data_IF_027508940660
#
_entry.id   IF_027508940660
#
_cell.length_a   1.000
_cell.length_b   1.000
_cell.length_c   1.000
_cell.angle_alpha   90.00
_cell.angle_beta   90.00
_cell.angle_gamma   90.00
#
_symmetry.space_group_name_H-M   'P 1'
#
loop_
_entity.id
_entity.type
_entity.pdbx_description
1 polymer ?
#
# COMPACT_ATOMS: atom_id res chain seq x y z
N UNK A 1 -17.61 44.43 -37.35
CA UNK A 1 -17.77 43.14 -37.65
C UNK A 1 -16.04 42.90 -38.07
N UNK A 2 -15.36 42.56 -36.59
CA UNK A 2 -13.85 42.11 -37.02
C UNK A 2 -13.48 40.85 -37.29
N UNK A 3 -12.86 41.21 -38.50
CA UNK A 3 -12.04 39.72 -38.49
C UNK A 3 -11.27 38.88 -38.54
N UNK A 4 -11.44 38.29 -37.75
CA UNK A 4 -10.25 37.10 -36.72
C UNK A 4 -9.29 37.16 -37.76
N UNK A 5 -8.14 37.12 -37.71
CA UNK A 5 -6.69 36.93 -38.57
C UNK A 5 -6.33 35.37 -37.81
N UNK A 6 -6.43 34.55 -38.56
CA UNK A 6 -6.28 33.29 -38.14
C UNK A 6 -4.50 32.68 -37.83
N UNK A 7 -3.95 34.29 -38.73
CA UNK A 7 -2.30 34.10 -37.98
C UNK A 7 -1.51 34.92 -36.81
N UNK A 8 -2.84 35.31 -35.61
CA UNK A 8 -2.10 35.88 -34.47
C UNK A 8 -1.25 34.44 -33.93
N UNK A 9 -0.28 34.91 -33.60
CA UNK A 9 0.55 34.55 -32.34
C UNK A 9 0.24 34.04 -30.53
N UNK A 10 -0.66 35.14 -30.71
CA UNK A 10 -1.20 35.48 -29.27
C UNK A 10 -2.34 34.91 -28.71
N UNK A 11 -2.88 33.99 -29.51
CA UNK A 11 -4.13 33.69 -29.07
C UNK A 11 -4.32 32.92 -28.32
N UNK A 12 -4.90 33.14 -26.71
CA UNK A 12 -4.70 32.54 -25.46
C UNK A 12 -5.54 30.75 -25.49
N UNK A 13 -6.22 31.04 -26.66
CA UNK A 13 -7.14 29.57 -27.12
C UNK A 13 -5.97 28.42 -26.84
N UNK A 14 -4.78 28.45 -27.53
CA UNK A 14 -3.89 27.31 -27.71
C UNK A 14 -3.01 26.84 -26.70
N UNK A 15 -2.87 27.24 -25.58
CA UNK A 15 -2.31 27.23 -24.27
C UNK A 15 -3.04 26.15 -22.89
N UNK A 16 -3.80 25.62 -23.58
CA UNK A 16 -5.03 24.15 -22.74
C UNK A 16 -4.71 23.24 -22.98
N UNK A 17 -3.85 22.31 -23.06
CA UNK A 17 -3.95 21.00 -22.77
C UNK A 17 -2.39 19.79 -23.20
N UNK A 18 -1.69 20.40 -22.58
CA UNK A 18 -0.07 19.65 -21.58
C UNK A 18 -0.92 19.27 -20.54
N UNK A 19 -2.00 17.90 -20.58
CA UNK A 19 -2.24 17.33 -20.27
C UNK A 19 -0.40 16.60 -19.62
N UNK A 20 0.13 16.63 -18.74
CA UNK A 20 0.55 15.98 -17.55
C UNK A 20 0.56 14.71 -17.64
N UNK A 21 0.49 13.92 -18.57
CA UNK A 21 0.97 12.62 -18.61
C UNK A 21 2.00 12.20 -18.09
N UNK A 22 2.13 12.28 -16.86
CA UNK A 22 3.21 11.48 -15.99
C UNK A 22 3.08 10.43 -16.83
N UNK A 23 4.26 10.29 -17.94
CA UNK A 23 5.08 8.83 -18.18
C UNK A 23 5.32 8.42 -17.32
N UNK A 24 4.85 7.21 -17.10
CA UNK A 24 4.78 5.81 -16.15
C UNK A 24 5.86 5.16 -16.75
N UNK A 25 7.17 5.61 -16.69
CA UNK A 25 8.18 5.24 -17.01
C UNK A 25 8.36 3.61 -16.74
N UNK A 26 8.24 2.98 -18.00
CA UNK A 26 8.01 1.22 -17.76
C UNK A 26 9.46 0.73 -16.90
N UNK A 27 9.41 0.49 -15.62
CA UNK A 27 10.16 0.11 -14.82
C UNK A 27 10.56 -1.40 -14.88
N UNK A 28 12.25 -1.46 -14.63
CA UNK A 28 12.90 -2.83 -14.71
C UNK A 28 12.30 -3.45 -13.45
N UNK A 29 11.91 -5.08 -14.29
CA UNK A 29 11.06 -5.72 -12.18
C UNK A 29 11.96 -4.99 -11.37
N UNK A 30 13.52 -5.71 -11.38
CA UNK A 30 14.15 -5.51 -10.19
C UNK A 30 13.94 -3.90 -9.25
N UNK A 31 13.90 -3.21 -10.25
CA UNK A 31 13.90 -1.55 -10.01
C UNK A 31 12.07 -1.50 -9.01
N UNK A 32 10.96 -2.23 -9.70
CA UNK A 32 10.09 -2.66 -9.22
C UNK A 32 9.91 -3.06 -7.56
N UNK A 33 10.57 -4.36 -7.34
CA UNK A 33 10.74 -4.98 -6.05
C UNK A 33 11.53 -4.11 -5.66
N UNK A 34 12.74 -3.00 -5.81
CA UNK A 34 13.34 -2.34 -5.27
C UNK A 34 12.09 -1.13 -4.20
N UNK A 35 11.70 -0.35 -5.30
CA UNK A 35 10.53 0.65 -5.20
C UNK A 35 9.60 0.03 -3.85
N UNK A 36 8.85 -0.72 -4.04
CA UNK A 36 7.55 -1.46 -3.44
C UNK A 36 8.75 -2.10 -1.94
N UNK A 37 9.89 -2.17 -1.89
CA UNK A 37 10.61 -2.33 -0.89
C UNK A 37 10.37 -1.13 -0.06
N UNK A 38 11.40 0.13 -0.29
CA UNK A 38 11.75 0.89 0.01
C UNK A 38 10.27 1.29 0.74
N UNK A 39 9.21 1.53 -0.06
CA UNK A 39 7.20 2.14 0.53
C UNK A 39 7.03 1.34 1.51
N UNK A 40 7.21 -0.36 1.08
CA UNK A 40 6.84 -0.99 2.67
C UNK A 40 7.73 -1.18 3.70
N UNK A 41 9.19 -0.71 4.08
CA UNK A 41 9.95 -0.18 4.89
C UNK A 41 9.53 0.98 5.64
N UNK A 42 9.46 1.74 4.98
CA UNK A 42 8.85 3.45 5.32
C UNK A 42 7.76 3.06 5.90
N UNK A 43 6.32 2.16 5.52
CA UNK A 43 5.27 1.75 6.14
C UNK A 43 5.71 1.54 7.51
N UNK A 44 6.82 0.12 7.91
CA UNK A 44 7.28 -0.26 9.20
C UNK A 44 7.77 0.30 9.84
N UNK A 45 8.32 1.43 9.75
CA UNK A 45 8.92 2.56 10.36
C UNK A 45 7.59 3.52 10.72
N UNK A 46 6.97 3.87 9.63
CA UNK A 46 5.52 4.82 10.43
C UNK A 46 4.86 3.91 11.53
N UNK A 47 4.52 2.95 11.19
CA UNK A 47 3.91 1.87 12.55
C UNK A 47 4.87 1.88 13.66
N UNK A 48 6.03 1.75 13.56
CA UNK A 48 7.07 1.61 14.51
C UNK A 48 6.85 2.72 15.69
N UNK A 49 7.04 4.16 14.70
CA UNK A 49 7.09 5.48 15.62
C UNK A 49 5.78 5.40 16.25
N UNK A 50 4.54 4.87 15.26
CA UNK A 50 2.97 5.08 16.09
C UNK A 50 2.65 4.45 17.34
N UNK A 51 3.85 3.16 17.23
CA UNK A 51 3.80 2.25 18.46
C UNK A 51 4.67 3.08 19.72
N UNK A 52 6.00 3.51 19.57
CA UNK A 52 6.59 4.46 20.11
C UNK A 52 5.62 5.46 20.91
N UNK A 53 5.22 6.44 20.38
CA UNK A 53 4.82 7.64 20.13
C UNK A 53 3.35 7.34 21.07
N UNK A 54 2.34 6.25 21.10
CA UNK A 54 1.50 5.84 21.62
C UNK A 54 1.51 5.57 22.94
N UNK A 55 2.87 5.06 23.36
CA UNK A 55 3.59 4.18 24.56
C UNK A 55 4.47 5.39 25.40
N UNK A 56 4.13 6.43 24.93
CA UNK A 56 4.74 7.46 25.91
C UNK A 56 6.87 7.60 25.21
N UNK A 57 6.73 6.97 23.96
CA UNK A 57 8.12 6.61 23.94
C UNK A 57 8.46 5.24 24.61
N UNK A 58 7.96 4.29 24.46
CA UNK A 58 8.03 2.91 25.37
C UNK A 58 8.28 2.91 26.69
N UNK A 59 7.59 3.95 27.05
CA UNK A 59 7.78 3.86 28.86
C UNK A 59 6.15 3.40 29.77
N UNK A 60 5.29 3.40 28.48
CA UNK A 60 4.17 2.84 29.28
C UNK A 60 3.69 1.28 28.54
N UNK A 61 4.06 0.70 29.54
CA UNK A 61 3.70 -0.95 28.60
C UNK A 61 2.29 -1.13 28.43
N UNK A 62 1.44 -0.48 29.58
CA UNK A 62 -0.29 -0.79 29.45
C UNK A 62 -0.32 -0.19 28.05
N UNK A 63 0.02 0.94 27.24
CA UNK A 63 -0.37 1.62 26.07
C UNK A 63 0.38 1.07 25.23
N UNK A 64 1.55 0.52 25.22
CA UNK A 64 2.45 -0.39 24.20
C UNK A 64 1.32 -1.62 23.88
N UNK A 65 1.21 -2.82 25.19
CA UNK A 65 -0.06 -3.77 24.94
C UNK A 65 -1.49 -3.78 24.39
N UNK A 66 -1.74 -2.32 24.57
CA UNK A 66 -3.13 -1.92 24.23
C UNK A 66 -3.19 -1.98 22.77
N UNK A 67 -2.23 -0.89 22.39
CA UNK A 67 -1.87 -0.76 21.10
C UNK A 67 -1.62 -2.40 20.02
N UNK A 68 -1.11 -2.95 20.70
CA UNK A 68 -0.32 -4.18 20.35
C UNK A 68 -1.80 -4.81 20.02
N UNK A 69 -2.47 -5.32 20.90
CA UNK A 69 -3.76 -5.64 21.01
C UNK A 69 -4.47 -5.36 19.54
N UNK A 70 -4.56 -3.88 19.75
CA UNK A 70 -5.53 -3.10 18.60
C UNK A 70 -5.26 -4.16 17.14
N UNK A 71 -3.44 -4.18 17.06
CA UNK A 71 -3.01 -3.89 15.47
C UNK A 71 -2.61 -5.74 15.45
N UNK A 72 -2.66 -6.45 16.64
CA UNK A 72 -2.53 -8.31 16.49
C UNK A 72 -3.28 -9.01 17.48
N UNK A 73 -4.26 -8.87 16.96
CA UNK A 73 -5.45 -9.66 17.06
C UNK A 73 -5.81 -11.03 15.78
N UNK A 74 -6.35 -11.68 17.26
CA UNK A 74 -6.66 -13.61 16.63
C UNK A 74 -7.02 -13.39 15.44
N UNK A 75 -8.10 -12.60 15.39
CA UNK A 75 -8.85 -11.86 14.14
C UNK A 75 -8.20 -11.84 12.88
N UNK A 76 -6.55 -10.66 12.83
CA UNK A 76 -6.01 -9.92 11.80
C UNK A 76 -5.68 -10.97 10.49
N UNK A 77 -5.52 -11.81 11.01
CA UNK A 77 -5.70 -12.73 10.03
C UNK A 77 -6.85 -12.58 8.68
N UNK A 78 -8.25 -13.12 9.22
CA UNK A 78 -9.33 -13.19 9.12
C UNK A 78 -10.34 -12.09 8.67
N UNK A 79 -9.34 -10.83 8.68
CA UNK A 79 -10.03 -9.36 8.45
C UNK A 79 -9.38 -9.06 7.31
N UNK A 80 -7.84 -9.19 7.50
CA UNK A 80 -7.23 -9.17 6.23
C UNK A 80 -7.35 -10.36 5.03
N UNK A 81 -8.15 -11.02 5.25
CA UNK A 81 -8.76 -12.31 3.83
C UNK A 81 -10.24 -11.43 3.67
N UNK A 82 -10.85 -11.37 4.69
CA UNK A 82 -12.22 -10.66 4.48
C UNK A 82 -11.99 -9.22 3.50
N UNK A 83 -11.33 -8.80 3.70
CA UNK A 83 -10.73 -7.13 3.28
C UNK A 83 -10.69 -8.06 1.31
N UNK A 84 -9.65 -8.74 1.44
CA UNK A 84 -9.16 -8.76 0.29
C UNK A 84 -10.05 -9.39 -0.83
N UNK A 85 -11.47 -10.28 0.28
CA UNK A 85 -12.43 -10.49 -0.65
C UNK A 85 -13.82 -9.48 -1.23
N UNK A 86 -13.71 -8.88 -0.08
CA UNK A 86 -14.49 -7.42 0.10
C UNK A 86 -14.01 -6.67 -1.32
N UNK A 87 -12.49 -6.57 -1.56
CA UNK A 87 -12.13 -5.82 -2.53
C UNK A 87 -12.35 -6.39 -3.87
N UNK A 88 -12.22 -7.59 -4.04
CA UNK A 88 -12.58 -8.63 -5.27
C UNK A 88 -14.21 -8.67 -5.56
N UNK A 89 -14.96 -8.53 -4.70
CA UNK A 89 -16.60 -8.13 -4.91
C UNK A 89 -16.84 -6.74 -5.51
N UNK A 90 -16.23 -5.88 -4.76
CA UNK A 90 -16.66 -4.72 -5.28
C UNK A 90 -15.99 -4.17 -6.75
N UNK A 91 -14.76 -5.14 -6.89
CA UNK A 91 -14.19 -5.32 -8.38
C UNK A 91 -15.20 -5.73 -9.30
N UNK A 92 -15.61 -6.60 -8.76
CA UNK A 92 -16.39 -7.57 -9.73
C UNK A 92 -18.31 -6.62 -9.95
N UNK A 93 -18.48 -6.14 -8.87
CA UNK A 93 -19.93 -4.99 -9.47
C UNK A 93 -19.16 -3.96 -10.05
N UNK A 94 -18.89 -3.44 -10.00
CA UNK A 94 -17.90 -2.56 -10.23
C UNK A 94 -18.09 -3.03 -12.33
N UNK A 95 -17.50 -4.06 -12.21
CA UNK A 95 -17.44 -4.03 -13.92
C UNK A 95 -19.02 -4.83 -14.37
N UNK A 96 -19.32 -5.49 -13.19
CA UNK A 96 -21.00 -5.86 -13.79
C UNK A 96 -21.79 -4.35 -14.19
N UNK A 97 -21.40 -3.25 -13.71
CA UNK A 97 -22.28 -2.04 -13.74
C UNK A 97 -21.56 -1.10 -15.08
N UNK A 98 -20.25 -1.51 -15.33
CA UNK A 98 -19.51 -0.55 -16.60
C UNK A 98 -19.70 -1.63 -17.62
N UNK A 99 -20.28 -3.02 -17.72
CA UNK A 99 -20.88 -3.71 -18.56
C UNK A 99 -22.47 -3.04 -18.81
N UNK A 100 -23.12 -3.12 -18.46
CA UNK A 100 -24.38 -2.45 -17.96
C UNK A 100 -24.92 -0.99 -18.79
N UNK A 101 -23.50 -0.61 -18.51
CA UNK A 101 -23.66 1.18 -18.28
C UNK A 101 -22.96 1.62 -20.22
N UNK A 102 -23.04 1.12 -20.90
CA UNK A 102 -22.35 1.10 -22.42
C UNK A 102 -20.61 1.35 -22.07
N UNK A 103 -19.64 0.62 -21.06
CA UNK A 103 -18.49 0.31 -21.45
C UNK A 103 -17.86 2.01 -20.95
N UNK A 104 -17.63 2.84 -19.85
CA UNK A 104 -17.63 3.91 -19.85
C UNK A 104 -16.10 3.60 -19.22
N UNK A 105 -14.82 4.35 -19.98
CA UNK A 105 -13.55 4.24 -19.44
C UNK A 105 -13.34 4.82 -17.74
N UNK A 106 -14.13 5.69 -17.15
CA UNK A 106 -14.46 6.31 -16.42
C UNK A 106 -14.25 5.26 -14.99
N UNK A 107 -14.98 4.40 -15.34
CA UNK A 107 -15.91 3.14 -14.44
C UNK A 107 -14.24 1.91 -14.43
N UNK A 108 -13.80 1.96 -15.31
CA UNK A 108 -12.72 0.67 -16.04
C UNK A 108 -11.24 1.91 -15.07
N UNK A 109 -11.23 2.96 -14.96
CA UNK A 109 -10.29 3.18 -14.02
C UNK A 109 -10.85 3.35 -12.28
N UNK A 110 -11.87 3.39 -11.99
CA UNK A 110 -11.77 2.93 -10.37
C UNK A 110 -12.22 1.70 -10.39
N UNK A 111 -12.18 0.74 -11.29
CA UNK A 111 -11.89 -0.42 -11.02
C UNK A 111 -11.14 -1.03 -10.86
N UNK A 112 -10.24 0.29 -11.42
CA UNK A 112 -8.23 -0.49 -11.74
C UNK A 112 -7.92 0.16 -10.32
N UNK A 113 -8.34 0.98 -9.74
CA UNK A 113 -7.50 2.08 -8.43
C UNK A 113 -8.23 1.14 -7.18
N UNK A 114 -9.50 0.38 -7.24
CA UNK A 114 -10.00 -0.61 -6.56
C UNK A 114 -9.02 -1.87 -6.06
N UNK A 115 -8.50 -1.72 -7.65
CA UNK A 115 -8.13 -3.33 -7.32
C UNK A 115 -6.49 -3.16 -6.96
N UNK A 116 -5.87 -1.75 -7.00
CA UNK A 116 -4.58 -1.52 -6.62
C UNK A 116 -4.51 -1.31 -5.15
N UNK A 117 -6.01 -0.88 -4.38
CA UNK A 117 -6.15 -0.96 -2.79
C UNK A 117 -5.71 -2.60 -2.66
N UNK A 118 -5.54 -3.68 -3.31
CA UNK A 118 -5.42 -5.06 -3.04
C UNK A 118 -4.13 -5.02 -2.25
N UNK A 119 -2.99 -4.67 -2.68
CA UNK A 119 -1.25 -4.58 -2.77
C UNK A 119 -1.03 -3.75 -1.17
N UNK A 120 -1.61 -2.26 -1.30
CA UNK A 120 -1.55 -1.40 -0.47
C UNK A 120 -2.25 -1.94 0.87
N UNK A 121 -2.93 -3.08 0.83
CA UNK A 121 -3.94 -3.33 1.89
C UNK A 121 -3.63 -4.78 2.70
N UNK A 122 -2.40 -5.13 1.83
CA UNK A 122 -1.49 -6.65 2.30
C UNK A 122 -0.01 -5.55 3.05
N UNK A 123 0.13 -4.36 2.46
CA UNK A 123 1.36 -4.06 2.86
C UNK A 123 0.85 -2.91 4.11
N UNK A 124 -0.18 -2.53 4.56
CA UNK A 124 -1.08 -1.90 5.42
C UNK A 124 -0.97 -3.22 6.32
N UNK A 125 -1.42 -4.35 6.57
CA UNK A 125 -1.36 -5.50 7.64
C UNK A 125 0.30 -5.78 7.72
N UNK A 126 0.67 -6.23 7.14
CA UNK A 126 1.89 -6.73 7.20
C UNK A 126 2.62 -5.72 7.80
N UNK A 127 3.26 -4.28 7.66
CA UNK A 127 4.28 -3.38 8.48
C UNK A 127 3.47 -2.61 9.43
N UNK A 128 1.88 -2.98 9.88
CA UNK A 128 1.00 -2.58 11.23
C UNK A 128 1.79 -3.79 11.69
N UNK A 129 1.70 -5.13 11.69
CA UNK A 129 2.18 -5.79 12.61
C UNK A 129 3.73 -6.08 12.74
N UNK A 130 4.52 -5.78 12.06
CA UNK A 130 6.24 -5.92 11.89
C UNK A 130 6.11 -4.85 12.68
N UNK A 131 6.00 -3.89 12.04
CA UNK A 131 6.38 -2.19 13.35
C UNK A 131 6.11 -2.14 14.64
N UNK A 132 4.93 -2.65 14.73
CA UNK A 132 4.48 -2.83 16.50
C UNK A 132 4.90 -3.68 16.94
N UNK A 133 5.72 -5.12 16.59
CA UNK A 133 6.63 -5.96 17.18
C UNK A 133 8.24 -5.69 17.41
N UNK A 134 8.43 -4.63 16.29
CA UNK A 134 9.76 -4.14 16.27
C UNK A 134 9.43 -3.16 17.57
N UNK A 135 8.59 -2.30 17.87
CA UNK A 135 8.44 -1.58 19.29
C UNK A 135 8.43 -2.46 20.32
N UNK A 136 7.74 -2.98 20.50
CA UNK A 136 8.07 -4.08 21.53
C UNK A 136 8.97 -4.59 22.18
N UNK A 137 9.52 -5.26 20.51
CA UNK A 137 10.84 -6.10 21.09
C UNK A 137 12.32 -4.90 21.57
N UNK A 138 12.14 -3.89 21.07
CA UNK A 138 12.67 -2.40 21.64
C UNK A 138 12.78 -2.48 23.10
N UNK A 139 11.38 -2.29 23.20
CA UNK A 139 10.50 -1.97 24.89
C UNK A 139 11.02 -3.23 25.65
N UNK A 140 11.01 -4.34 25.41
CA UNK A 140 11.51 -5.20 26.20
C UNK A 140 12.91 -5.48 26.22
N UNK A 141 13.59 -5.32 25.36
CA UNK A 141 15.05 -5.20 25.01
C UNK A 141 15.91 -3.97 26.42
N UNK A 142 14.96 -2.69 26.43
CA UNK A 142 15.50 -2.21 28.03
C UNK A 142 14.26 -2.61 28.81
N UNK A 143 13.16 -3.39 29.05
CA UNK A 143 13.01 -3.60 30.40
C UNK A 143 12.64 -5.19 30.44
N UNK A 144 13.77 -6.08 30.64
CA UNK A 144 13.56 -7.51 30.17
C UNK A 144 12.50 -7.90 31.44
N UNK A 145 11.43 -8.76 31.08
CA UNK A 145 10.82 -9.45 31.69
C UNK A 145 10.91 -10.52 31.79
N UNK A 146 10.51 -11.73 32.75
CA UNK A 146 10.40 -13.32 32.36
C UNK A 146 9.45 -13.61 30.91
N UNK A 147 9.57 -14.36 30.68
CA UNK A 147 8.62 -14.74 29.56
C UNK A 147 8.58 -14.61 28.39
N UNK A 148 8.80 -13.57 27.90
CA UNK A 148 8.61 -13.07 26.84
C UNK A 148 10.19 -12.07 26.04
N UNK A 149 10.84 -12.95 25.30
CA UNK A 149 12.33 -12.84 24.97
C UNK A 149 11.94 -11.35 23.68
N UNK A 150 12.98 -10.32 23.74
CA UNK A 150 12.98 -9.33 22.63
C UNK A 150 13.25 -10.36 21.11
N UNK A 151 13.82 -11.72 21.58
CA UNK A 151 14.26 -12.41 19.98
C UNK A 151 13.18 -12.88 19.18
N UNK A 152 12.36 -13.09 20.13
CA UNK A 152 10.61 -13.74 19.92
C UNK A 152 9.78 -12.54 18.87
N UNK A 153 9.85 -11.55 19.66
CA UNK A 153 9.17 -10.31 18.71
C UNK A 153 9.97 -10.32 17.58
N UNK A 154 11.35 -10.17 17.37
CA UNK A 154 11.72 -9.62 16.43
C UNK A 154 11.59 -10.75 15.29
N UNK A 155 11.67 -11.97 15.95
CA UNK A 155 11.09 -13.04 14.63
C UNK A 155 9.68 -13.21 14.38
N UNK A 156 9.21 -12.50 14.98
CA UNK A 156 7.82 -12.27 14.27
C UNK A 156 7.40 -10.93 13.68
N UNK A 157 8.11 -10.35 14.34
CA UNK A 157 8.70 -9.11 13.23
C UNK A 157 8.70 -9.26 11.98
N UNK A 158 10.10 -10.24 11.75
CA UNK A 158 10.10 -10.27 10.31
C UNK A 158 9.10 -11.06 10.11
N UNK A 159 8.72 -12.37 10.40
CA UNK A 159 7.33 -13.05 9.68
C UNK A 159 6.23 -12.45 9.26
N UNK A 160 6.16 -10.90 9.70
CA UNK A 160 4.58 -10.24 9.78
C UNK A 160 5.15 -9.47 8.14
N UNK A 161 6.60 -9.17 8.48
CA UNK A 161 6.99 -8.60 7.08
C UNK A 161 7.61 -8.98 5.80
N UNK A 162 7.86 -10.24 6.19
CA UNK A 162 8.25 -11.37 5.27
C UNK A 162 6.92 -11.69 4.55
N UNK A 163 6.00 -11.89 4.76
CA UNK A 163 4.57 -12.32 4.50
C UNK A 163 3.55 -10.85 4.00
N UNK A 164 3.54 -10.14 4.80
CA UNK A 164 3.06 -8.76 4.11
C UNK A 164 4.01 -8.25 3.16
N UNK A 165 5.21 -7.88 2.68
CA UNK A 165 5.82 -7.97 1.56
C UNK A 165 5.60 -8.85 0.43
N UNK A 166 5.39 -10.06 0.60
CA UNK A 166 5.40 -11.53 -0.12
C UNK A 166 4.01 -11.41 -1.10
N UNK A 167 3.38 -10.87 -0.13
CA UNK A 167 1.65 -11.12 -0.70
C UNK A 167 1.74 -9.72 -1.30
N UNK A 168 1.67 -8.63 -0.49
CA UNK A 168 1.49 -6.86 -1.38
C UNK A 168 2.56 -7.36 -2.77
N UNK A 169 3.55 -7.41 -2.84
CA UNK A 169 4.34 -7.46 -3.66
C UNK A 169 3.70 -8.57 -5.21
N UNK A 170 3.45 -9.46 -4.61
CA UNK A 170 2.78 -10.30 -5.43
C UNK A 170 1.30 -9.77 -6.40
N UNK A 171 0.52 -9.08 -5.45
CA UNK A 171 -0.71 -8.66 -5.39
C UNK A 171 0.05 -7.25 -6.68
N UNK A 172 0.50 -6.40 -5.88
CA UNK A 172 1.23 -5.56 -6.78
C UNK A 172 1.64 -5.59 -8.42
N UNK A 173 2.55 -6.71 -8.40
CA UNK A 173 2.79 -7.13 -9.99
C UNK A 173 1.89 -7.74 -10.54
N UNK A 174 1.06 -8.63 -9.84
CA UNK A 174 -0.32 -9.40 -11.01
C UNK A 174 -0.69 -7.90 -11.20
N UNK A 175 -1.56 -7.21 -10.36
CA UNK A 175 -2.44 -6.23 -11.19
C UNK A 175 -1.79 -4.60 -11.34
N UNK A 176 -0.59 -4.21 -11.83
CA UNK A 176 0.61 -3.65 -11.81
C UNK A 176 1.03 -3.98 -13.34
N UNK A 177 1.29 -5.06 -13.54
CA UNK A 177 2.02 -5.93 -14.96
C UNK A 177 1.90 -5.52 -15.71
N UNK A 178 0.34 -5.00 -16.27
CA UNK A 178 -0.13 -4.14 -17.45
C UNK A 178 0.34 -3.11 -17.89
N UNK A 179 0.20 -2.42 -16.55
CA UNK A 179 0.69 -1.00 -16.43
C UNK A 179 2.12 -0.28 -16.28
N UNK A 180 2.44 -0.95 -15.67
CA UNK A 180 3.92 -0.10 -15.25
C UNK A 180 5.24 -1.28 -15.64
N UNK A 181 4.99 -2.25 -16.18
CA UNK A 181 6.39 -3.46 -16.53
C UNK A 181 6.90 -3.19 -17.96
N UNK A 182 7.69 -3.02 -18.15
CA UNK A 182 8.15 -3.48 -19.60
C UNK A 182 8.38 -4.59 -20.26
N UNK A 183 7.68 -4.81 -20.45
CA UNK A 183 7.64 -6.52 -21.30
C UNK A 183 8.77 -6.99 -22.12
N UNK A 184 9.59 -7.67 -21.49
CA UNK A 184 10.98 -8.04 -21.70
C UNK A 184 10.29 -8.89 -22.69
N UNK A 185 10.61 -8.46 -23.88
CA UNK A 185 10.73 -9.32 -25.13
C UNK A 185 11.36 -10.39 -24.83
N UNK A 186 10.82 -11.82 -25.15
CA UNK A 186 11.28 -13.08 -25.40
C UNK A 186 11.88 -13.16 -26.79
#
# INVERSE_FOLDING_TARGET
>A
MTTIDPQNPNNPAEQLSTDDFVVIQKQSSRMFIFTELMIYSSQIMMFFFAAALTSNLLRDEKQLVSYMTSKVNENTIHDTLAIMLAIAATVGVIASITKALSNSSWLERIADEVLNEAPRTAYFFGSSGAGTMLAAALFIHYHPQEGITSMRCILMALLYATAGFMYGCLFAYAFKHKTHIKKTGL
#
